data_IF_246486126665
#
_entry.id   IF_246486126665
#
_cell.length_a   1.000
_cell.length_b   1.000
_cell.length_c   1.000
_cell.angle_alpha   90.00
_cell.angle_beta   90.00
_cell.angle_gamma   90.00
#
_symmetry.space_group_name_H-M   'P 1'
#
loop_
_entity.id
_entity.type
_entity.pdbx_description
1 polymer ?
#
# COMPACT_ATOMS: atom_id res chain seq x y z
N UNK A 1 -10.88 16.98 0.26
CA UNK A 1 -10.62 16.10 1.05
C UNK A 1 -9.10 15.57 1.86
N UNK A 2 -8.63 15.16 2.67
CA UNK A 2 -7.43 15.31 2.75
C UNK A 2 -6.94 13.24 2.70
N UNK A 3 -5.72 13.15 2.25
CA UNK A 3 -5.29 11.55 2.48
C UNK A 3 -4.90 11.48 3.61
N UNK A 4 -5.56 10.10 4.17
CA UNK A 4 -4.80 9.12 5.11
C UNK A 4 -3.56 9.18 5.33
N UNK A 5 -2.67 9.74 6.66
CA UNK A 5 -1.17 10.03 6.22
C UNK A 5 -1.20 8.66 7.35
N UNK A 6 -0.31 7.83 6.99
CA UNK A 6 0.42 6.75 7.73
C UNK A 6 2.08 7.00 7.79
N UNK A 7 2.69 7.05 8.78
CA UNK A 7 3.64 7.22 9.27
C UNK A 7 4.52 5.58 9.79
N UNK A 8 5.78 5.23 8.73
CA UNK A 8 5.93 4.01 9.15
C UNK A 8 7.36 4.06 9.54
N UNK A 9 7.58 3.12 10.51
CA UNK A 9 9.35 3.00 10.71
C UNK A 9 9.68 1.95 11.52
N UNK A 10 10.61 1.17 11.02
CA UNK A 10 11.25 -0.21 11.62
C UNK A 10 11.77 0.25 13.08
N UNK A 11 12.67 1.37 13.09
CA UNK A 11 13.26 1.71 13.84
C UNK A 11 12.38 2.56 15.18
N UNK A 12 13.21 2.15 15.71
CA UNK A 12 12.29 2.76 17.27
C UNK A 12 12.78 4.22 17.66
N UNK A 13 11.97 4.81 18.79
CA UNK A 13 12.83 6.72 19.04
C UNK A 13 12.45 7.36 17.59
N UNK A 14 11.49 7.39 17.09
CA UNK A 14 11.17 7.89 15.67
C UNK A 14 10.14 9.47 16.09
N UNK A 15 9.50 9.61 17.25
CA UNK A 15 8.70 10.53 17.43
C UNK A 15 7.17 10.39 17.15
N UNK A 16 7.40 9.37 16.36
CA UNK A 16 5.29 8.52 16.09
C UNK A 16 4.56 9.16 16.98
N UNK A 17 4.12 8.17 18.32
CA UNK A 17 3.82 8.65 19.27
C UNK A 17 3.74 9.83 19.69
N UNK A 18 4.74 10.65 19.84
CA UNK A 18 5.40 12.22 20.45
C UNK A 18 4.57 13.20 19.47
N UNK A 19 4.02 12.73 18.33
CA UNK A 19 3.68 13.56 17.13
C UNK A 19 2.06 13.31 17.08
N UNK A 20 1.64 11.93 17.67
CA UNK A 20 0.12 11.77 17.84
C UNK A 20 -0.73 12.24 19.17
N UNK A 21 0.86 12.69 20.00
CA UNK A 21 -0.05 13.54 21.28
C UNK A 21 0.11 14.95 20.92
N UNK A 22 1.09 15.48 19.92
CA UNK A 22 1.21 16.50 19.61
C UNK A 22 0.25 17.18 18.73
N UNK A 23 -0.50 16.21 18.28
CA UNK A 23 -1.99 16.24 17.33
C UNK A 23 -2.86 16.38 18.13
N UNK A 24 -2.72 15.79 19.62
CA UNK A 24 -3.68 15.50 20.95
C UNK A 24 -3.70 16.70 21.51
N UNK A 25 -3.15 17.61 21.73
CA UNK A 25 -2.64 18.45 22.75
C UNK A 25 -3.16 19.73 21.55
N UNK A 26 -2.57 20.03 20.30
CA UNK A 26 -3.14 20.95 19.34
C UNK A 26 -4.88 20.74 18.68
N UNK A 27 -5.40 19.79 19.11
CA UNK A 27 -7.10 19.67 18.64
C UNK A 27 -7.77 19.33 19.41
N UNK A 28 -6.87 19.01 21.08
CA UNK A 28 -7.63 18.61 22.20
C UNK A 28 -8.96 17.48 21.83
N UNK A 29 -10.46 18.19 22.32
CA UNK A 29 -11.66 17.10 22.38
C UNK A 29 -11.94 16.95 20.58
N UNK A 30 -11.36 17.27 19.82
CA UNK A 30 -11.71 16.84 18.11
C UNK A 30 -10.67 15.92 18.08
N UNK A 31 -9.80 15.35 18.92
CA UNK A 31 -9.08 13.85 18.97
C UNK A 31 -9.77 13.08 19.14
N UNK A 32 -9.07 11.69 18.96
CA UNK A 32 -8.86 10.57 19.24
C UNK A 32 -8.19 9.51 19.27
N UNK A 33 -7.85 8.72 20.15
CA UNK A 33 -6.98 7.51 19.63
C UNK A 33 -7.91 6.24 19.39
N UNK A 34 -7.71 5.90 18.45
CA UNK A 34 -8.59 4.67 18.21
C UNK A 34 -7.38 3.35 18.34
N UNK A 35 -7.40 2.16 18.32
CA UNK A 35 -7.56 1.23 18.18
C UNK A 35 -7.67 0.27 17.12
N UNK A 36 -7.30 -0.65 16.57
CA UNK A 36 -7.44 -1.63 15.32
C UNK A 36 -8.64 -2.56 15.59
N UNK A 37 -9.46 -2.89 17.26
CA UNK A 37 -10.62 -3.26 17.50
C UNK A 37 -12.03 -2.27 16.87
N UNK A 38 -11.38 -0.79 17.22
CA UNK A 38 -12.27 0.07 17.22
C UNK A 38 -12.84 0.36 15.77
N UNK A 39 -12.32 0.09 15.09
CA UNK A 39 -12.60 0.11 13.37
C UNK A 39 -13.09 -1.43 13.33
N UNK A 40 -13.10 -2.11 13.61
CA UNK A 40 -14.36 -3.28 13.73
C UNK A 40 -15.63 -3.52 14.48
N UNK A 41 -15.53 -2.74 15.49
CA UNK A 41 -16.40 -1.95 16.77
C UNK A 41 -17.59 -1.75 15.48
N UNK A 42 -19.09 -2.15 16.35
CA UNK A 42 -19.66 -1.49 15.37
C UNK A 42 -20.62 -0.27 15.85
N UNK A 43 -20.03 0.06 17.46
CA UNK A 43 -20.19 1.12 18.60
C UNK A 43 -19.17 2.25 18.23
N UNK A 44 -19.55 3.04 17.78
CA UNK A 44 -18.46 3.99 17.03
C UNK A 44 -18.89 5.77 17.87
N UNK A 45 -19.56 5.71 18.87
CA UNK A 45 -20.09 6.83 19.05
C UNK A 45 -18.66 8.10 19.83
N UNK A 46 -17.70 6.79 19.92
CA UNK A 46 -16.78 8.05 20.51
C UNK A 46 -15.90 8.66 19.98
N UNK A 47 -15.61 7.97 18.25
CA UNK A 47 -14.76 8.62 17.79
C UNK A 47 -15.58 9.70 16.22
N UNK A 48 -16.89 9.10 16.01
CA UNK A 48 -17.43 9.42 14.89
C UNK A 48 -17.50 10.90 14.77
N UNK A 49 -17.41 11.71 15.75
CA UNK A 49 -18.00 13.28 15.67
C UNK A 49 -16.87 13.99 16.08
N UNK A 50 -15.56 12.97 15.91
CA UNK A 50 -14.17 13.46 15.89
C UNK A 50 -13.32 13.99 14.52
N UNK A 51 -12.48 15.16 14.71
CA UNK A 51 -11.91 15.60 13.54
C UNK A 51 -10.77 15.10 13.23
N UNK A 52 -10.24 13.85 13.85
CA UNK A 52 -8.99 13.71 13.59
C UNK A 52 -8.99 12.08 14.51
N UNK A 53 -9.01 10.92 14.17
CA UNK A 53 -8.49 9.88 14.67
C UNK A 53 -7.08 9.25 14.50
N UNK A 54 -6.63 9.43 15.35
CA UNK A 54 -5.19 8.30 15.22
C UNK A 54 -5.10 7.52 15.69
N UNK A 55 -4.41 6.37 15.23
CA UNK A 55 -4.12 5.15 15.58
C UNK A 55 -2.85 4.97 15.91
N UNK A 56 -2.02 4.45 16.87
CA UNK A 56 -0.93 4.11 16.86
C UNK A 56 -0.72 2.39 16.73
N UNK A 57 0.12 2.41 16.45
CA UNK A 57 0.21 0.51 15.89
C UNK A 57 -0.89 -0.33 15.25
N UNK A 58 -1.17 0.87 14.17
CA UNK A 58 -1.72 -0.31 12.60
C UNK A 58 -1.35 -1.49 12.09
N UNK A 59 -2.23 -1.82 12.17
CA UNK A 59 -2.03 -3.47 11.63
C UNK A 59 -3.48 -3.87 10.98
N UNK A 60 -3.52 -3.41 10.07
CA UNK A 60 -5.07 -3.69 8.98
C UNK A 60 -4.89 -5.13 8.35
N UNK A 61 -4.82 -6.62 8.43
CA UNK A 61 -4.15 -7.62 7.73
C UNK A 61 -5.23 -7.88 7.06
N UNK A 62 -7.00 -7.20 7.61
CA UNK A 62 -7.88 -7.73 6.63
C UNK A 62 -8.16 -6.58 5.29
N UNK A 63 -8.49 -7.46 4.13
CA UNK A 63 -9.30 -6.16 3.04
C UNK A 63 -10.12 -5.51 3.48
N UNK A 64 -11.38 -6.16 4.79
CA UNK A 64 -12.69 -5.66 4.39
C UNK A 64 -11.88 -4.28 5.55
N UNK A 65 -11.25 -4.10 6.97
CA UNK A 65 -10.64 -3.11 7.44
C UNK A 65 -10.38 -2.09 6.63
N UNK A 66 -9.39 -2.69 5.75
CA UNK A 66 -8.47 -1.10 4.97
C UNK A 66 -10.18 -1.11 3.63
N UNK A 67 -11.15 -1.29 3.16
CA UNK A 67 -11.94 -0.99 2.56
C UNK A 67 -12.56 -0.11 3.44
N UNK A 68 -13.54 -0.79 4.97
CA UNK A 68 -13.76 0.09 5.54
C UNK A 68 -12.52 1.79 5.90
N UNK A 69 -11.70 1.22 5.61
CA UNK A 69 -11.12 3.33 6.41
C UNK A 69 -11.17 3.58 4.72
N UNK A 70 -10.78 2.96 4.05
CA UNK A 70 -11.03 4.24 2.68
C UNK A 70 -11.92 4.71 2.42
N UNK A 71 -13.21 3.93 2.79
CA UNK A 71 -15.03 4.24 2.63
C UNK A 71 -15.15 5.44 3.68
N UNK A 72 -14.64 5.76 4.94
CA UNK A 72 -14.82 6.48 6.09
C UNK A 72 -13.80 8.07 5.66
N UNK A 73 -12.52 7.83 5.11
CA UNK A 73 -11.83 8.93 4.61
C UNK A 73 -12.81 9.78 3.78
N UNK A 74 -13.55 9.07 2.95
CA UNK A 74 -14.40 9.85 1.74
C UNK A 74 -15.65 9.47 2.05
N UNK A 75 -16.51 9.08 3.19
CA UNK A 75 -18.03 9.53 3.28
C UNK A 75 -17.92 11.05 4.10
N UNK A 76 -19.38 11.70 3.60
CA UNK A 76 -19.54 12.47 4.11
C UNK A 76 -20.37 12.62 5.46
N UNK A 77 -21.47 11.71 5.45
CA UNK A 77 -22.39 11.25 6.50
C UNK A 77 -22.10 9.48 6.74
N UNK A 78 -22.55 9.63 8.19
CA UNK A 78 -21.96 7.86 8.84
C UNK A 78 -23.30 7.88 10.38
N UNK A 79 -23.29 6.58 10.21
CA UNK A 79 -24.46 6.26 11.11
C UNK A 79 -23.64 5.80 12.61
N UNK A 80 -24.11 6.68 13.28
CA UNK A 80 -23.38 6.47 14.48
C UNK A 80 -24.31 5.31 15.64
N UNK A 81 -23.72 4.41 16.17
CA UNK A 81 -24.30 3.72 17.01
C UNK A 81 -23.68 3.62 18.24
N UNK A 82 -24.58 3.76 19.37
CA UNK A 82 -23.61 3.52 20.57
C UNK A 82 -25.01 2.48 21.21
N UNK A 83 -24.19 2.26 22.42
CA UNK A 83 -25.03 1.32 23.06
C UNK A 83 -26.45 1.34 23.90
N UNK A 84 -27.02 0.65 23.20
CA UNK A 84 -28.24 0.73 24.41
C UNK A 84 -29.08 2.13 23.25
N UNK A 85 -29.09 2.80 22.53
CA UNK A 85 -29.56 3.77 21.48
C UNK A 85 -29.67 3.73 20.30
N UNK A 86 -30.63 4.47 19.73
CA UNK A 86 -30.87 4.53 18.07
C UNK A 86 -29.79 4.93 17.63
N UNK A 87 -29.84 4.20 16.30
CA UNK A 87 -28.83 4.94 15.04
C UNK A 87 -29.22 6.03 14.84
N UNK A 88 -28.47 7.06 14.89
CA UNK A 88 -28.22 8.37 14.36
C UNK A 88 -27.48 8.78 13.10
N UNK A 89 -27.42 9.52 12.16
CA UNK A 89 -26.80 9.79 11.31
C UNK A 89 -25.93 11.12 11.18
N UNK A 90 -24.61 11.23 11.09
CA UNK A 90 -24.60 12.00 11.80
C UNK A 90 -23.24 12.94 10.27
N UNK A 91 -22.62 14.36 10.08
CA UNK A 91 -22.09 14.75 9.45
C UNK A 91 -20.58 13.72 9.34
N UNK A 92 -19.81 13.32 8.83
CA UNK A 92 -18.72 12.74 9.05
C UNK A 92 -17.70 13.51 8.23
N UNK A 93 -16.69 14.24 9.08
CA UNK A 93 -15.44 15.01 8.66
C UNK A 93 -14.08 14.40 9.06
N UNK A 94 -14.29 13.21 9.72
CA UNK A 94 -12.66 13.19 9.99
C UNK A 94 -11.96 12.95 9.63
N UNK A 95 -10.22 12.68 9.69
CA UNK A 95 -8.97 12.37 8.90
C UNK A 95 -8.81 11.60 9.69
N UNK A 96 -7.72 11.22 9.01
CA UNK A 96 -6.86 9.97 9.39
C UNK A 96 -5.44 10.07 9.35
N UNK A 97 -4.95 9.78 10.90
CA UNK A 97 -3.32 9.70 11.09
C UNK A 97 -2.95 8.58 11.42
N UNK A 98 -2.20 7.54 10.81
CA UNK A 98 -2.01 6.04 11.34
C UNK A 98 -0.51 6.09 11.76
N UNK A 99 -0.20 5.35 12.39
CA UNK A 99 1.15 4.70 12.79
C UNK A 99 1.59 3.53 12.79
N UNK A 100 2.65 3.09 12.16
CA UNK A 100 2.88 1.78 12.39
C UNK A 100 4.67 1.11 12.74
N UNK A 101 4.93 0.37 13.07
CA UNK A 101 6.36 0.07 13.10
C UNK A 101 6.58 -1.32 11.88
N UNK A 102 5.70 -1.54 11.33
CA UNK A 102 5.76 -2.63 10.12
C UNK A 102 5.41 -1.91 9.08
N UNK A 103 6.78 -1.72 8.00
CA UNK A 103 6.95 -0.63 6.70
C UNK A 103 6.78 -1.61 5.84
N UNK A 104 6.50 -2.94 5.56
CA UNK A 104 6.18 -3.54 4.84
C UNK A 104 4.29 -4.17 4.69
N UNK A 105 3.71 -4.28 5.48
CA UNK A 105 2.53 -4.44 5.75
C UNK A 105 1.57 -3.88 6.45
N UNK A 106 1.69 -2.82 6.92
CA UNK A 106 0.72 -2.16 7.90
C UNK A 106 -0.74 -2.07 7.50
N UNK A 107 -1.30 -2.22 6.43
CA UNK A 107 -2.31 -2.08 5.35
C UNK A 107 -2.21 -2.65 4.46
N UNK A 108 -3.32 -2.88 4.19
CA UNK A 108 -3.44 -3.04 2.55
C UNK A 108 -4.03 -2.82 1.21
N UNK A 109 -3.05 -1.87 0.65
CA UNK A 109 -2.68 -0.65 -0.29
C UNK A 109 -3.10 -1.42 -1.76
N UNK A 110 -3.85 -1.39 -2.22
CA UNK A 110 -4.06 -1.87 -3.61
C UNK A 110 -3.21 -0.46 -4.80
N UNK A 111 -2.82 -1.26 -5.86
CA UNK A 111 -1.69 -0.19 -6.76
C UNK A 111 -2.89 0.81 -7.38
N UNK A 112 -2.42 1.82 -7.82
CA UNK A 112 -3.37 3.04 -8.34
C UNK A 112 -4.11 3.86 -7.00
N UNK A 113 -4.30 3.16 -6.24
CA UNK A 113 -4.75 3.93 -4.50
C UNK A 113 -3.80 5.10 -4.39
N UNK A 114 -4.86 6.50 -4.47
CA UNK A 114 -4.08 7.75 -4.30
C UNK A 114 -4.79 8.27 -2.85
N UNK A 115 -5.26 7.34 -1.86
CA UNK A 115 -6.07 7.63 -1.06
C UNK A 115 -5.09 7.91 0.47
N UNK A 116 -3.77 7.05 0.10
CA UNK A 116 -2.64 7.28 1.49
C UNK A 116 -1.27 8.73 1.33
N UNK A 117 -1.15 9.09 2.01
CA UNK A 117 0.25 9.37 2.52
C UNK A 117 1.33 8.67 2.91
N UNK A 118 1.86 7.77 2.60
CA UNK A 118 2.73 7.21 3.26
C UNK A 118 4.24 8.33 3.46
N UNK A 119 4.63 7.91 5.13
CA UNK A 119 5.76 8.55 5.25
C UNK A 119 6.63 7.83 5.78
N UNK A 120 7.84 6.93 5.45
CA UNK A 120 8.97 6.64 6.10
C UNK A 120 9.62 7.81 7.64
N UNK A 121 10.06 7.28 8.56
CA UNK A 121 10.35 8.35 9.82
C UNK A 121 11.14 8.25 10.04
N UNK A 122 12.77 8.78 10.22
CA UNK A 122 14.07 8.17 10.38
C UNK A 122 14.16 8.31 12.35
N UNK A 123 14.76 7.52 13.00
CA UNK A 123 14.90 7.96 14.14
C UNK A 123 15.63 9.23 14.47
N UNK A 124 15.54 9.74 15.41
CA UNK A 124 15.91 10.98 15.95
C UNK A 124 17.44 10.50 16.42
N UNK A 125 18.19 11.61 16.76
CA UNK A 125 19.72 11.47 16.60
C UNK A 125 19.84 11.82 18.25
N UNK A 126 19.30 12.53 18.91
CA UNK A 126 19.05 12.61 20.40
C UNK A 126 17.40 12.20 20.84
N UNK A 127 17.53 11.88 22.15
CA UNK A 127 16.57 11.42 23.03
C UNK A 127 16.41 12.95 23.93
N UNK A 128 15.34 13.12 23.68
CA UNK A 128 14.82 14.43 25.08
C UNK A 128 13.56 14.39 25.17
N UNK A 129 13.64 13.53 26.95
CA UNK A 129 12.81 13.51 27.72
C UNK A 129 10.95 14.75 27.87
N UNK A 130 11.37 15.42 27.41
CA UNK A 130 10.75 16.89 27.68
C UNK A 130 10.20 17.44 26.27
N UNK A 131 10.74 16.71 25.20
CA UNK A 131 10.06 17.19 23.77
C UNK A 131 8.82 17.83 23.44
N UNK A 132 7.67 16.72 24.42
CA UNK A 132 6.06 16.95 24.07
C UNK A 132 5.94 18.33 24.70
N UNK A 133 6.45 18.54 25.80
CA UNK A 133 6.54 19.84 26.93
C UNK A 133 7.01 20.84 25.70
N UNK A 134 7.93 20.58 25.66
CA UNK A 134 8.70 22.12 24.14
C UNK A 134 7.73 22.17 23.32
N UNK A 135 7.31 20.73 22.43
CA UNK A 135 6.35 20.88 21.54
C UNK A 135 4.88 21.98 21.97
N UNK A 136 4.35 21.62 23.17
CA UNK A 136 3.26 22.15 23.49
C UNK A 136 3.18 23.72 23.69
N UNK A 137 4.83 24.03 24.44
CA UNK A 137 4.65 25.75 24.39
C UNK A 137 4.84 26.17 23.13
N UNK A 138 5.60 25.32 22.09
CA UNK A 138 5.50 26.00 20.74
C UNK A 138 4.59 26.41 20.06
N UNK A 139 2.98 25.89 20.37
CA UNK A 139 1.36 25.66 19.79
C UNK A 139 1.36 27.11 19.55
N UNK A 140 1.01 28.30 20.40
CA UNK A 140 0.68 29.35 19.92
C UNK A 140 1.63 29.89 18.79
N UNK A 141 2.60 29.89 18.66
CA UNK A 141 3.56 30.15 17.75
C UNK A 141 3.59 29.70 16.53
N UNK A 142 3.23 28.12 16.38
CA UNK A 142 3.36 27.33 15.18
C UNK A 142 1.32 27.38 14.87
N UNK A 143 0.70 27.49 15.37
CA UNK A 143 -0.59 28.01 15.14
C UNK A 143 -0.55 29.54 14.08
N UNK A 144 0.02 30.32 14.49
CA UNK A 144 0.30 31.79 14.21
C UNK A 144 0.94 31.70 12.93
N UNK A 145 2.19 30.95 12.83
CA UNK A 145 2.52 30.30 11.37
C UNK A 145 1.80 29.50 10.43
N UNK A 146 0.60 28.71 11.02
CA UNK A 146 -0.33 28.14 9.71
C UNK A 146 -1.32 29.56 9.53
N UNK A 147 -2.09 30.18 10.23
CA UNK A 147 -2.85 31.11 9.69
C UNK A 147 -1.80 32.30 8.82
N UNK A 148 -0.95 32.56 9.10
CA UNK A 148 -0.70 33.03 7.64
C UNK A 148 0.66 32.55 6.49
N UNK A 149 0.80 31.24 6.59
CA UNK A 149 1.76 30.60 5.42
C UNK A 149 0.66 30.62 4.33
N UNK A 150 1.59 30.47 3.11
CA UNK A 150 1.22 30.25 1.87
C UNK A 150 1.38 28.78 1.99
N UNK A 151 -0.06 28.39 1.11
CA UNK A 151 -0.33 26.56 0.78
C UNK A 151 1.01 26.06 -0.38
N UNK A 152 2.01 25.19 0.36
CA UNK A 152 3.00 24.68 -0.95
C UNK A 152 2.75 23.91 -2.04
N UNK A 153 1.48 23.86 -2.47
CA UNK A 153 0.55 22.84 -3.03
C UNK A 153 -0.54 23.52 -3.33
N UNK A 154 -1.53 23.47 -4.53
CA UNK A 154 -2.90 23.75 -4.88
C UNK A 154 -3.70 22.43 -5.04
N UNK A 155 -5.22 22.91 -4.35
CA UNK A 155 -5.88 21.86 -5.16
C UNK A 155 -5.68 20.84 -6.57
N UNK A 156 -5.59 19.54 -6.89
CA UNK A 156 -5.21 19.04 -7.87
C UNK A 156 -6.27 17.79 -7.98
N UNK A 157 -6.15 17.36 -6.80
CA UNK A 157 -7.13 15.93 -6.78
C UNK A 157 -8.39 16.13 -5.79
N UNK A 158 -9.24 15.24 -6.09
CA UNK A 158 -10.38 14.52 -4.71
C UNK A 158 -9.57 15.14 -2.98
N UNK A 159 -8.31 14.02 -3.03
CA UNK A 159 -7.65 13.92 -1.97
C UNK A 159 -6.85 15.24 -1.96
N UNK A 160 -6.39 16.99 -2.44
CA UNK A 160 -5.96 17.98 -2.95
C UNK A 160 -4.99 17.40 -3.21
N UNK A 161 -3.90 16.55 -2.99
CA UNK A 161 -2.85 16.44 -3.65
C UNK A 161 -3.03 15.62 -4.96
N UNK A 162 -1.54 15.84 -5.92
CA UNK A 162 -1.50 15.26 -7.38
C UNK A 162 -0.99 13.63 -6.68
N UNK A 163 -1.26 12.41 -7.46
CA UNK A 163 -0.88 11.07 -7.44
C UNK A 163 0.76 11.22 -7.20
N UNK A 164 1.38 11.94 -7.81
CA UNK A 164 2.79 12.54 -8.02
C UNK A 164 3.25 12.54 -7.04
N UNK A 165 2.90 13.63 -6.35
CA UNK A 165 3.33 14.27 -4.73
C UNK A 165 3.49 12.97 -3.50
N UNK A 166 2.60 12.63 -3.80
CA UNK A 166 2.09 11.28 -2.44
C UNK A 166 2.91 10.05 -2.65
N UNK A 167 3.48 9.56 -4.34
CA UNK A 167 3.82 8.51 -4.67
C UNK A 167 5.29 8.09 -3.74
N UNK A 168 4.97 7.96 -2.49
CA UNK A 168 6.94 8.00 -1.94
C UNK A 168 7.02 6.44 -2.26
N UNK A 169 8.54 6.34 -2.43
CA UNK A 169 8.98 4.86 -1.91
C UNK A 169 8.92 4.05 -0.51
N UNK A 170 8.52 5.07 0.59
CA UNK A 170 7.50 3.83 1.35
C UNK A 170 6.28 3.40 0.96
N UNK A 171 5.11 4.10 0.29
CA UNK A 171 4.28 4.11 -0.61
C UNK A 171 4.06 2.56 -1.52
N UNK A 172 5.11 2.99 -2.38
CA UNK A 172 5.60 1.66 -3.60
C UNK A 172 6.11 0.54 -2.78
N UNK A 173 6.68 0.74 -1.79
CA UNK A 173 7.31 -0.60 -0.82
C UNK A 173 5.71 -1.52 -0.54
N UNK A 174 4.82 -0.29 0.06
CA UNK A 174 3.61 -1.22 1.02
C UNK A 174 2.63 -2.19 -0.66
N UNK A 175 2.65 -1.38 -1.23
CA UNK A 175 2.03 -1.69 -2.43
C UNK A 175 2.68 -3.08 -3.24
N UNK A 176 4.06 -3.12 -3.11
CA UNK A 176 4.99 -4.79 -3.41
C UNK A 176 4.52 -5.49 -2.39
N UNK A 177 4.60 -5.01 -0.78
CA UNK A 177 4.62 -6.07 -0.14
C UNK A 177 2.87 -6.88 -0.21
N UNK A 178 2.38 -6.06 -0.07
CA UNK A 178 0.51 -7.02 -1.06
C UNK A 178 0.35 -7.43 -1.93
N UNK A 179 1.51 -7.25 -3.17
CA UNK A 179 0.89 -8.73 -3.87
C UNK A 179 0.92 -9.81 -3.75
N UNK A 180 0.23 -10.82 -4.32
CA UNK A 180 0.58 -11.99 -4.26
C UNK A 180 1.80 -12.81 -4.77
N UNK A 181 2.36 -13.12 -3.42
CA UNK A 181 3.31 -14.56 -3.31
C UNK A 181 3.56 -14.85 -4.93
N UNK A 182 2.53 -15.43 -5.52
CA UNK A 182 2.84 -16.13 -6.61
C UNK A 182 3.07 -15.18 -7.49
N UNK A 183 2.74 -13.93 -7.32
CA UNK A 183 2.73 -13.03 -8.44
C UNK A 183 4.35 -12.40 -8.66
N UNK A 184 5.29 -12.33 -7.28
CA UNK A 184 6.58 -11.76 -7.25
C UNK A 184 6.91 -13.28 -7.42
N UNK A 185 7.10 -14.20 -7.38
CA UNK A 185 7.67 -15.46 -7.22
C UNK A 185 8.08 -15.67 -8.74
N UNK A 186 6.58 -15.19 -9.58
CA UNK A 186 6.62 -15.47 -11.24
C UNK A 186 7.51 -14.20 -11.51
N UNK A 187 7.41 -13.30 -11.35
CA UNK A 187 7.92 -11.81 -11.45
C UNK A 187 9.36 -12.16 -11.83
N UNK A 188 10.01 -12.54 -10.75
CA UNK A 188 11.42 -12.89 -10.23
C UNK A 188 11.86 -13.72 -10.79
N UNK A 189 11.19 -15.05 -11.38
CA UNK A 189 11.74 -16.07 -12.50
C UNK A 189 11.60 -15.87 -13.62
N UNK A 190 10.60 -14.67 -14.30
CA UNK A 190 10.79 -14.42 -15.49
C UNK A 190 12.01 -13.34 -15.50
N UNK A 191 12.40 -12.74 -14.64
CA UNK A 191 13.53 -11.65 -15.27
C UNK A 191 14.83 -12.16 -14.87
N UNK A 192 14.62 -13.28 -13.88
CA UNK A 192 15.91 -14.24 -14.14
C UNK A 192 16.09 -15.30 -15.69
N UNK A 193 15.01 -15.74 -16.02
CA UNK A 193 15.04 -15.86 -17.05
C UNK A 193 15.66 -15.27 -18.44
N UNK A 194 14.93 -14.00 -18.54
CA UNK A 194 15.21 -12.75 -18.93
C UNK A 194 16.80 -12.28 -19.14
N UNK A 195 17.42 -12.31 -17.71
CA UNK A 195 18.94 -12.37 -18.00
C UNK A 195 19.84 -13.12 -18.19
N UNK A 196 19.64 -14.40 -17.84
CA UNK A 196 20.29 -15.42 -17.98
C UNK A 196 20.23 -15.70 -19.87
N UNK A 197 19.19 -14.74 -20.16
CA UNK A 197 19.30 -15.62 -21.93
C UNK A 197 19.79 -14.16 -22.76
N UNK A 198 19.65 -13.25 -22.13
CA UNK A 198 19.83 -11.94 -22.59
C UNK A 198 18.58 -11.62 -23.52
N UNK A 199 17.64 -11.28 -23.08
CA UNK A 199 16.65 -11.11 -23.87
C UNK A 199 15.36 -9.89 -23.10
N UNK A 200 15.15 -8.79 -23.39
CA UNK A 200 14.00 -7.78 -23.07
C UNK A 200 12.57 -8.31 -22.66
N UNK A 201 12.06 -9.24 -23.04
CA UNK A 201 10.72 -9.73 -22.89
C UNK A 201 10.54 -11.56 -23.42
N UNK A 202 9.87 -11.79 -22.59
CA UNK A 202 9.74 -13.30 -22.66
C UNK A 202 8.13 -13.43 -23.11
N UNK A 203 8.12 -14.82 -23.82
CA UNK A 203 7.48 -15.42 -24.51
C UNK A 203 6.66 -16.83 -24.07
N UNK A 204 5.90 -16.87 -23.82
CA UNK A 204 4.84 -17.75 -23.04
C UNK A 204 3.70 -18.17 -23.12
N UNK A 205 3.37 -19.71 -23.05
CA UNK A 205 1.93 -20.09 -23.02
C UNK A 205 1.72 -20.25 -21.35
N UNK A 206 0.60 -20.40 -20.66
CA UNK A 206 0.42 -20.59 -19.27
C UNK A 206 0.86 -22.10 -18.44
N UNK A 207 1.49 -23.27 -19.63
CA UNK A 207 1.86 -24.28 -19.07
C UNK A 207 3.09 -23.91 -19.48
N UNK A 208 3.85 -23.32 -20.03
CA UNK A 208 5.54 -22.89 -20.17
C UNK A 208 5.60 -22.20 -18.70
N UNK A 209 4.94 -21.18 -17.98
CA UNK A 209 4.80 -20.70 -16.99
C UNK A 209 5.11 -21.31 -15.90
N UNK A 210 3.99 -22.61 -15.73
CA UNK A 210 3.38 -23.65 -14.92
C UNK A 210 5.21 -24.50 -14.76
N UNK A 211 5.54 -24.66 -15.94
CA UNK A 211 6.63 -25.32 -16.16
C UNK A 211 7.68 -25.06 -15.59
N UNK A 212 8.46 -23.68 -16.01
CA UNK A 212 9.51 -23.24 -14.82
C UNK A 212 9.25 -22.93 -14.21
N UNK A 213 7.76 -22.13 -12.73
CA UNK A 213 7.50 -22.63 -11.64
C UNK A 213 8.12 -23.98 -10.92
N UNK A 214 7.20 -24.75 -11.69
CA UNK A 214 7.60 -26.52 -10.80
C UNK A 214 9.40 -26.86 -11.07
N UNK A 215 9.96 -26.52 -12.35
CA UNK A 215 11.75 -26.52 -12.02
C UNK A 215 12.04 -25.66 -10.88
N UNK A 216 11.39 -24.52 -10.20
CA UNK A 216 11.65 -23.91 -9.37
C UNK A 216 11.38 -24.03 -7.66
N UNK A 217 10.46 -25.90 -7.83
CA UNK A 217 9.96 -25.99 -6.51
C UNK A 217 8.73 -25.02 -6.11
N UNK A 218 8.10 -24.26 -7.20
CA UNK A 218 7.01 -23.81 -6.94
C UNK A 218 5.38 -24.56 -7.57
N UNK A 219 5.22 -24.50 -6.63
CA UNK A 219 3.60 -25.31 -7.20
C UNK A 219 2.57 -23.99 -7.60
N UNK A 220 2.09 -23.93 -8.56
CA UNK A 220 1.35 -23.02 -8.42
C UNK A 220 0.19 -23.91 -9.60
N UNK A 221 -1.06 -23.33 -9.54
CA UNK A 221 -2.44 -23.92 -10.07
C UNK A 221 -2.59 -23.12 -10.98
N UNK A 222 -3.03 -23.86 -12.43
CA UNK A 222 -3.04 -22.73 -13.66
C UNK A 222 -3.87 -21.79 -13.37
N UNK A 223 -5.45 -22.45 -12.74
CA UNK A 223 -6.26 -20.88 -12.74
C UNK A 223 -5.47 -19.97 -12.06
N UNK A 224 -4.60 -19.57 -11.15
CA UNK A 224 -4.33 -18.79 -10.64
C UNK A 224 -3.11 -18.09 -11.28
N UNK A 225 -2.27 -19.09 -12.14
CA UNK A 225 -1.16 -18.53 -13.15
C UNK A 225 -2.14 -17.69 -14.05
N UNK A 226 -3.38 -17.97 -14.31
CA UNK A 226 -4.05 -17.17 -15.34
C UNK A 226 -4.59 -15.86 -14.93
N UNK A 227 -4.74 -15.87 -13.70
CA UNK A 227 -5.21 -15.17 -12.62
C UNK A 227 -4.24 -13.59 -12.93
N UNK A 228 -2.91 -14.30 -12.55
CA UNK A 228 -1.52 -12.76 -12.28
C UNK A 228 -1.79 -12.55 -13.94
N UNK A 229 -1.69 -13.28 -14.72
CA UNK A 229 -1.04 -13.20 -16.52
C UNK A 229 -2.24 -11.93 -16.82
N UNK A 230 -3.50 -12.45 -16.46
CA UNK A 230 -4.93 -11.34 -17.49
C UNK A 230 -5.14 -10.59 -16.82
N UNK A 231 -5.91 -11.01 -15.66
CA UNK A 231 -6.11 -9.84 -14.69
C UNK A 231 -5.19 -9.05 -13.41
N UNK A 232 -3.53 -9.44 -13.51
CA UNK A 232 -2.63 -8.13 -12.40
C UNK A 232 -1.92 -7.68 -13.69
N UNK A 233 -1.34 -8.18 -14.31
CA UNK A 233 -0.37 -8.17 -15.23
C UNK A 233 -1.34 -7.50 -16.81
N UNK A 234 -2.28 -7.55 -17.04
CA UNK A 234 -3.50 -7.66 -18.10
C UNK A 234 -2.87 -7.86 -19.65
N UNK A 235 -1.99 -8.81 -19.29
CA UNK A 235 -1.30 -9.00 -20.98
C UNK A 235 -2.79 -9.34 -21.45
N UNK A 236 -2.79 -9.52 -22.56
CA UNK A 236 -3.48 -10.67 -23.96
C UNK A 236 -2.79 -11.19 -24.60
N UNK A 237 -3.41 -12.66 -24.74
CA UNK A 237 -2.79 -13.98 -25.82
C UNK A 237 -2.76 -13.25 -27.38
N UNK A 238 -1.64 -13.93 -27.99
CA UNK A 238 -1.99 -13.26 -29.14
C UNK A 238 -2.97 -14.21 -29.98
N UNK A 239 -3.25 -13.29 -31.31
CA UNK A 239 -4.71 -13.40 -32.13
C UNK A 239 -4.73 -15.08 -32.20
N UNK A 240 -3.73 -15.25 -33.22
CA UNK A 240 -3.61 -16.31 -33.79
C UNK A 240 -2.50 -17.09 -32.71
N UNK A 241 -2.83 -18.54 -33.13
CA UNK A 241 -1.17 -19.73 -32.53
C UNK A 241 -0.57 -19.64 -33.76
N UNK A 242 0.76 -19.12 -33.24
CA UNK A 242 1.85 -18.54 -34.06
C UNK A 242 3.17 -19.23 -33.57
N UNK A 243 3.88 -19.69 -34.17
CA UNK A 243 5.35 -20.04 -33.40
C UNK A 243 5.94 -18.90 -32.55
N UNK A 244 6.36 -19.22 -31.23
CA UNK A 244 6.85 -18.25 -30.17
C UNK A 244 8.18 -18.84 -30.00
N UNK A 245 9.21 -18.58 -29.15
CA UNK A 245 10.49 -18.98 -28.36
C UNK A 245 9.75 -18.47 -27.25
N UNK A 246 9.72 -20.19 -26.34
CA UNK A 246 9.92 -20.39 -25.06
C UNK A 246 11.05 -20.66 -24.15
N UNK A 247 10.97 -20.49 -23.19
CA UNK A 247 12.31 -21.27 -22.19
C UNK A 247 11.82 -22.66 -21.18
N UNK A 248 12.81 -23.42 -21.83
CA UNK A 248 13.15 -24.35 -20.65
C UNK A 248 14.14 -24.76 -19.49
N UNK A 249 13.97 -25.15 -18.70
CA UNK A 249 14.65 -25.41 -17.52
C UNK A 249 15.87 -26.68 -17.93
N UNK A 250 17.49 -26.42 -18.17
CA UNK A 250 17.82 -27.60 -18.73
C UNK A 250 19.44 -27.22 -17.97
N UNK A 251 19.46 -28.48 -17.39
CA UNK A 251 20.55 -28.64 -16.15
C UNK A 251 21.75 -28.73 -16.85
N UNK A 252 22.61 -28.34 -18.33
CA UNK A 252 23.42 -29.03 -19.25
C UNK A 252 23.65 -27.72 -19.83
N UNK A 253 23.11 -26.56 -19.60
CA UNK A 253 23.55 -25.23 -20.69
C UNK A 253 24.18 -24.37 -19.45
N UNK A 254 25.04 -23.71 -19.85
CA UNK A 254 25.90 -22.41 -18.53
C UNK A 254 24.93 -21.77 -18.35
N UNK A 255 23.97 -21.40 -19.06
CA UNK A 255 22.73 -20.20 -18.31
C UNK A 255 21.40 -21.00 -17.71
N UNK A 256 21.31 -22.08 -17.54
CA UNK A 256 19.95 -23.04 -16.87
C UNK A 256 19.00 -23.24 -17.68
N UNK A 257 18.57 -21.98 -18.21
CA UNK A 257 17.75 -22.13 -19.76
C UNK A 257 17.60 -22.54 -21.18
N UNK A 258 17.30 -22.77 -21.97
CA UNK A 258 17.67 -23.52 -23.23
C UNK A 258 16.18 -22.83 -23.56
N UNK A 259 16.53 -21.68 -25.33
CA UNK A 259 15.48 -21.73 -25.84
C UNK A 259 14.61 -22.77 -26.41
N UNK A 260 13.41 -23.36 -26.81
CA UNK A 260 12.51 -23.93 -27.37
C UNK A 260 11.60 -23.46 -28.22
N UNK A 261 11.50 -23.42 -29.52
CA UNK A 261 10.13 -22.99 -30.70
C UNK A 261 8.90 -24.24 -30.60
N UNK A 262 7.86 -23.42 -29.51
CA UNK A 262 6.64 -23.62 -29.79
C UNK A 262 5.64 -23.16 -30.45
N UNK A 263 4.17 -23.70 -30.89
CA UNK A 263 3.28 -23.24 -31.57
C UNK A 263 1.73 -23.13 -30.24
N UNK A 264 1.50 -21.94 -30.18
CA UNK A 264 -0.10 -21.67 -29.81
C UNK A 264 0.07 -20.14 -29.34
N UNK A 265 -1.17 -20.11 -28.61
CA UNK A 265 -1.50 -18.55 -28.14
C UNK A 265 -0.78 -17.76 -26.97
N UNK A 266 0.23 -17.35 -26.86
CA UNK A 266 1.25 -16.77 -26.04
C UNK A 266 0.99 -15.84 -25.56
N UNK A 267 1.40 -15.33 -24.62
CA UNK A 267 1.74 -13.90 -23.88
C UNK A 267 2.97 -13.29 -23.82
N UNK A 268 3.66 -12.41 -24.19
CA UNK A 268 4.43 -11.70 -23.99
C UNK A 268 4.43 -10.74 -22.99
N UNK A 269 5.65 -10.85 -21.86
CA UNK A 269 6.18 -9.64 -21.30
C UNK A 269 7.15 -9.10 -21.14
N UNK A 270 7.54 -7.73 -20.88
CA UNK A 270 8.70 -6.92 -20.99
C UNK A 270 9.74 -6.67 -19.78
N UNK A 271 10.84 -7.19 -19.49
CA UNK A 271 11.43 -6.45 -18.36
C UNK A 271 11.26 -5.74 -18.01
N UNK A 272 10.79 -4.31 -18.55
CA UNK A 272 10.37 -3.02 -17.91
C UNK A 272 9.14 -3.51 -17.48
N UNK A 273 8.79 -3.90 -18.03
CA UNK A 273 6.86 -4.19 -17.01
C UNK A 273 6.74 -4.81 -15.93
N UNK A 274 7.82 -6.02 -15.90
CA UNK A 274 8.05 -6.93 -14.48
C UNK A 274 9.01 -6.02 -13.28
N UNK A 275 9.87 -5.05 -13.80
CA UNK A 275 10.52 -4.02 -13.30
C UNK A 275 9.23 -2.85 -12.50
N UNK A 276 8.50 -3.17 -13.18
CA UNK A 276 7.57 -1.90 -12.95
C UNK A 276 6.08 -2.50 -11.67
N UNK A 277 6.80 -3.52 -11.77
CA UNK A 277 5.64 -4.50 -10.83
C UNK A 277 6.39 -4.72 -9.49
#
# INVERSE_FOLDING_TARGET
KLPILLLVSEERNTGKTTFLNFLKALFQDNVTFNTNEDFRSQFNSDWAGKLLIVVDEVLLSRREDSERLKNLSTTLSYKVEAKGKDRNEISFFAKFVLCSNNESLPVIIDEGETRYWVRKISSLQSDDTDFLEKLKAEIPAFLFHLQGRTLSTEHKSRMWFAPEQIATDALRRIIRCNRNRLEVEMSELFLEVMENTQTDSLQFCLNDAIALLQCNHVKAEKHLVRKIVQDCWKLQPSENALTYTSYEYNNNSSGHYSPTKRVGRFYTVTMDKLNSI
#
